data_IF_411530370069
#
_entry.id   IF_411530370069
#
_cell.length_a   1.000
_cell.length_b   1.000
_cell.length_c   1.000
_cell.angle_alpha   90.00
_cell.angle_beta   90.00
_cell.angle_gamma   90.00
#
_symmetry.space_group_name_H-M   'P 1'
#
loop_
_entity.id
_entity.type
_entity.pdbx_description
1 polymer ?
#
# COMPACT_ATOMS: atom_id res chain seq x y z
N UNK A 1 10.39 -8.19 -4.20
CA UNK A 1 10.01 -9.21 -3.34
C UNK A 1 9.42 -9.88 -4.22
N UNK A 2 9.22 -10.91 -3.47
CA UNK A 2 8.63 -12.19 -4.17
C UNK A 2 8.28 -13.49 -2.99
N UNK A 3 7.37 -13.65 -2.78
CA UNK A 3 6.78 -14.84 -1.50
C UNK A 3 5.54 -15.16 -1.63
N UNK A 4 5.22 -15.82 -0.64
CA UNK A 4 3.69 -16.59 -0.41
C UNK A 4 3.16 -15.91 0.50
N UNK A 5 1.51 -14.86 0.33
CA UNK A 5 0.80 -14.51 1.28
C UNK A 5 -0.15 -15.30 0.84
N UNK A 6 -0.73 -15.55 2.66
CA UNK A 6 -2.19 -16.43 3.11
C UNK A 6 -3.28 -15.07 3.26
N UNK A 7 -4.31 -15.21 2.39
CA UNK A 7 -5.47 -14.26 2.27
C UNK A 7 -5.70 -14.90 3.44
N UNK A 8 -7.12 -13.71 3.97
CA UNK A 8 -8.32 -13.81 5.26
C UNK A 8 -8.59 -15.48 4.76
N UNK A 9 -9.17 -15.80 3.33
CA UNK A 9 -9.92 -16.55 2.84
C UNK A 9 -9.28 -17.98 3.04
N UNK A 10 -8.13 -18.01 3.15
CA UNK A 10 -7.19 -19.38 3.31
C UNK A 10 -6.26 -19.72 1.83
N UNK A 11 -6.67 -18.57 0.93
CA UNK A 11 -5.70 -19.04 -0.58
C UNK A 11 -4.27 -18.60 -0.05
N UNK A 12 -3.69 -19.24 -0.74
CA UNK A 12 -2.25 -19.09 -0.93
C UNK A 12 -1.32 -18.52 -2.00
N UNK A 13 -1.60 -17.14 -2.40
CA UNK A 13 -1.20 -16.34 -3.64
C UNK A 13 0.36 -16.26 -3.53
N UNK A 14 1.35 -16.23 -4.61
CA UNK A 14 2.66 -15.50 -4.86
C UNK A 14 2.65 -14.09 -5.64
N UNK A 15 2.29 -12.95 -4.45
CA UNK A 15 2.66 -12.04 -5.01
C UNK A 15 4.20 -11.45 -5.35
N UNK A 16 4.38 -10.80 -6.31
CA UNK A 16 5.76 -10.21 -6.86
C UNK A 16 5.75 -8.62 -6.59
N UNK A 17 6.41 -7.73 -5.70
CA UNK A 17 6.92 -6.53 -5.84
C UNK A 17 8.11 -6.03 -6.62
N UNK A 18 8.01 -5.06 -6.94
CA UNK A 18 9.41 -4.39 -7.72
C UNK A 18 9.50 -3.20 -6.75
N UNK A 19 10.19 -2.55 -6.44
CA UNK A 19 10.18 -1.45 -5.75
C UNK A 19 11.55 0.03 -6.43
N UNK A 20 11.20 0.89 -6.57
CA UNK A 20 12.03 2.07 -7.20
C UNK A 20 11.83 2.78 -6.73
N UNK A 21 12.93 3.46 -6.64
CA UNK A 21 12.90 4.95 -5.72
C UNK A 21 13.12 6.14 -6.70
N UNK A 22 12.19 6.92 -6.81
CA UNK A 22 12.28 7.92 -7.74
C UNK A 22 11.82 9.11 -7.30
N UNK A 23 11.64 10.80 -8.00
CA UNK A 23 11.77 12.07 -7.51
C UNK A 23 12.67 12.68 -6.80
N UNK A 24 13.96 11.94 -6.90
CA UNK A 24 14.97 12.45 -6.46
C UNK A 24 15.34 12.19 -4.89
N UNK A 25 14.84 10.76 -4.63
CA UNK A 25 14.60 10.20 -3.47
C UNK A 25 13.37 10.38 -2.69
N UNK A 26 12.55 11.08 -3.09
CA UNK A 26 11.43 11.51 -2.44
C UNK A 26 9.95 10.62 -2.27
N UNK A 27 10.12 10.01 -3.26
CA UNK A 27 9.10 8.85 -3.67
C UNK A 27 9.86 7.11 -4.06
N UNK A 28 9.02 6.18 -3.31
CA UNK A 28 9.17 5.16 -3.43
C UNK A 28 8.01 4.29 -4.42
N UNK A 29 8.02 3.87 -5.86
CA UNK A 29 6.95 3.39 -6.16
C UNK A 29 7.10 1.95 -5.97
N UNK A 30 6.11 1.43 -5.40
CA UNK A 30 6.01 -0.37 -5.79
C UNK A 30 4.57 -0.43 -6.81
N UNK A 31 5.42 -1.65 -7.78
CA UNK A 31 4.58 -2.49 -8.79
C UNK A 31 4.58 -3.71 -8.15
N UNK A 32 2.98 -4.30 -7.84
CA UNK A 32 2.92 -5.31 -6.93
C UNK A 32 1.76 -5.96 -8.36
N UNK A 33 2.39 -7.61 -8.73
CA UNK A 33 2.23 -8.21 -9.14
C UNK A 33 1.13 -9.11 -8.25
N UNK A 34 0.13 -9.60 -7.99
CA UNK A 34 -0.72 -10.42 -7.82
C UNK A 34 -1.48 -11.40 -8.59
N UNK A 35 -1.97 -12.76 -8.44
CA UNK A 35 -3.05 -13.25 -9.51
C UNK A 35 -2.72 -12.79 -10.82
N UNK A 36 -1.31 -12.11 -11.41
CA UNK A 36 -1.20 -11.70 -13.07
C UNK A 36 -2.22 -10.22 -12.87
N UNK A 37 -2.63 -9.99 -12.02
CA UNK A 37 -2.95 -8.21 -11.73
C UNK A 37 -1.79 -7.21 -11.83
N UNK A 38 -1.53 -6.47 -12.05
CA UNK A 38 -0.97 -5.18 -11.72
C UNK A 38 -1.33 -4.36 -10.95
N UNK A 39 -0.59 -3.81 -9.69
CA UNK A 39 -1.19 -2.48 -8.84
C UNK A 39 -0.17 -1.92 -9.01
N UNK A 40 -0.38 -0.69 -8.23
CA UNK A 40 0.46 0.11 -8.21
C UNK A 40 -0.04 0.90 -7.03
N UNK A 41 1.53 0.94 -5.71
CA UNK A 41 2.00 1.93 -4.80
C UNK A 41 2.41 2.72 -4.76
N UNK A 42 2.37 4.17 -4.28
CA UNK A 42 3.46 5.19 -3.89
C UNK A 42 3.42 5.40 -2.69
N UNK A 43 4.89 5.38 -2.51
CA UNK A 43 5.11 5.82 -0.89
C UNK A 43 5.65 7.63 -0.94
N UNK A 44 5.47 8.79 -0.76
CA UNK A 44 6.00 9.67 -0.45
C UNK A 44 6.17 10.50 0.86
N UNK A 45 7.12 10.89 0.99
CA UNK A 45 7.20 12.39 1.39
C UNK A 45 6.36 12.96 1.56
N UNK A 46 5.77 14.07 2.24
CA UNK A 46 5.10 15.27 2.43
C UNK A 46 4.99 16.12 3.67
N UNK A 47 5.75 16.97 4.13
CA UNK A 47 5.60 17.87 5.04
C UNK A 47 6.04 17.35 6.55
N UNK A 48 6.74 15.91 6.62
CA UNK A 48 7.43 15.11 7.54
C UNK A 48 6.28 14.05 7.65
N UNK A 49 5.27 13.75 6.59
CA UNK A 49 4.37 12.73 6.50
C UNK A 49 4.85 11.87 5.47
N UNK A 50 4.23 10.57 5.57
CA UNK A 50 4.46 9.90 4.85
C UNK A 50 3.16 9.12 4.01
N UNK A 51 2.66 9.46 3.28
CA UNK A 51 1.72 10.02 2.13
C UNK A 51 1.62 8.33 1.28
N UNK A 52 0.47 7.73 1.52
CA UNK A 52 0.38 6.54 0.75
C UNK A 52 -0.70 6.42 0.06
N UNK A 53 -0.50 6.01 -1.72
CA UNK A 53 -1.49 5.89 -2.21
C UNK A 53 -1.35 4.65 -3.53
N UNK A 54 -2.38 3.87 -3.30
CA UNK A 54 -2.58 2.99 -3.52
C UNK A 54 -3.56 2.49 -4.66
N UNK A 55 -2.98 2.20 -5.92
CA UNK A 55 -3.85 2.24 -7.28
C UNK A 55 -4.26 0.71 -7.49
N UNK A 56 -5.96 0.63 -7.00
CA UNK A 56 -5.83 -1.64 -7.10
C UNK A 56 -6.48 -1.48 -9.10
N UNK A 57 -6.25 -2.83 -9.38
CA UNK A 57 -6.53 -3.17 -10.36
C UNK A 57 -8.45 -2.79 -10.70
N UNK A 58 -8.82 -2.58 -9.53
CA UNK A 58 -10.51 -2.62 -9.55
C UNK A 58 -11.07 -1.12 -9.93
N UNK A 59 -9.78 -0.27 -10.19
CA UNK A 59 -9.95 1.21 -10.17
C UNK A 59 -10.18 1.74 -8.74
N UNK A 60 -9.59 1.18 -7.85
CA UNK A 60 -10.10 1.88 -6.24
C UNK A 60 -8.88 2.90 -6.20
N UNK A 61 -8.56 3.86 -5.33
CA UNK A 61 -7.64 4.81 -5.41
C UNK A 61 -7.58 5.02 -4.12
N UNK A 62 -7.84 4.26 -2.53
CA UNK A 62 -7.31 5.01 -1.42
C UNK A 62 -5.74 5.89 -1.13
N UNK A 63 -5.93 6.31 -0.67
CA UNK A 63 -4.99 7.72 -0.25
C UNK A 63 -5.05 7.11 1.59
N UNK A 64 -3.22 6.84 1.77
CA UNK A 64 -3.58 7.03 3.42
C UNK A 64 -2.58 8.03 3.57
N UNK A 65 -2.52 8.30 5.48
CA UNK A 65 -1.32 9.03 5.78
C UNK A 65 -1.10 7.98 6.81
N UNK A 66 0.69 8.05 7.68
CA UNK A 66 1.39 7.21 8.42
C UNK A 66 0.36 8.29 10.04
N UNK A 67 -0.04 7.57 10.41
CA UNK A 67 -0.56 7.95 12.30
C UNK A 67 0.36 8.06 13.06
N UNK A 68 1.51 6.32 12.97
CA UNK A 68 2.25 6.53 13.87
C UNK A 68 3.42 5.18 13.11
N UNK A 69 4.62 5.31 13.49
CA UNK A 69 5.74 4.96 12.66
C UNK A 69 6.71 4.33 13.68
N UNK A 70 7.29 3.05 13.78
CA UNK A 70 8.19 2.28 14.38
C UNK A 70 9.78 2.16 13.31
N UNK A 71 10.14 1.44 13.75
CA UNK A 71 11.55 1.11 13.49
C UNK A 71 11.12 -0.47 12.47
N UNK A 72 9.96 -0.84 12.45
CA UNK A 72 9.47 -2.59 12.06
C UNK A 72 8.06 -2.05 11.36
N UNK A 73 7.60 -0.94 11.77
CA UNK A 73 6.22 -0.75 11.63
C UNK A 73 5.67 0.62 10.91
N UNK A 74 4.57 0.91 10.20
CA UNK A 74 3.84 1.85 9.81
C UNK A 74 2.50 1.66 10.12
N UNK A 75 1.69 2.12 11.14
CA UNK A 75 0.52 2.47 11.26
C UNK A 75 -0.03 3.59 9.94
N UNK A 76 -1.12 3.14 9.42
CA UNK A 76 -1.80 4.15 8.57
C UNK A 76 -2.93 4.33 8.50
N UNK A 77 -3.50 5.57 8.33
CA UNK A 77 -5.28 5.97 8.77
C UNK A 77 -5.29 6.16 7.24
N UNK A 78 -6.67 5.72 6.49
CA UNK A 78 -7.10 6.71 5.39
C UNK A 78 -7.88 8.09 5.63
N UNK A 79 -7.14 8.52 4.14
CA UNK A 79 -7.61 10.12 3.97
C UNK A 79 -8.53 10.55 4.01
N UNK A 80 -8.94 11.77 4.42
CA UNK A 80 -10.73 12.20 4.53
C UNK A 80 -11.12 12.36 2.93
N UNK A 81 -10.06 12.57 1.88
CA UNK A 81 -10.37 12.80 0.41
C UNK A 81 -10.65 11.05 -0.44
N UNK A 82 -11.43 10.31 0.66
CA UNK A 82 -11.87 9.65 -0.89
C UNK A 82 -13.39 8.71 -0.41
N UNK A 83 -13.68 8.36 -1.51
CA UNK A 83 -15.11 7.65 -1.19
C UNK A 83 -15.25 6.21 -0.15
N UNK A 84 -14.36 5.64 -0.05
CA UNK A 84 -13.95 4.52 0.98
C UNK A 84 -14.14 4.84 2.17
N UNK A 85 -14.88 4.16 3.22
CA UNK A 85 -15.51 4.26 4.23
C UNK A 85 -14.27 3.23 4.74
N UNK A 86 -13.75 3.19 6.13
CA UNK A 86 -13.16 2.22 6.70
C UNK A 86 -13.98 1.60 7.96
N UNK A 87 -13.81 0.25 7.66
CA UNK A 87 -14.63 -1.04 7.99
C UNK A 87 -15.69 -1.41 7.07
N UNK A 88 -15.88 -0.53 5.65
CA UNK A 88 -17.15 -1.21 4.65
C UNK A 88 -16.48 -1.12 3.63
N UNK A 89 -15.37 -0.96 3.20
CA UNK A 89 -14.90 -0.51 1.87
C UNK A 89 -13.09 -1.54 2.55
N UNK A 90 -12.42 -2.64 1.26
CA UNK A 90 -11.43 -3.92 1.62
C UNK A 90 -10.19 -2.69 1.08
N UNK A 91 -9.55 -2.63 2.21
CA UNK A 91 -8.06 -2.56 2.10
C UNK A 91 -6.84 -2.25 2.68
N UNK A 92 -5.46 -2.80 2.22
CA UNK A 92 -4.51 -3.05 2.97
C UNK A 92 -4.12 -1.25 4.41
N UNK A 93 -4.09 -1.85 5.25
CA UNK A 93 -4.03 -0.80 6.31
C UNK A 93 -2.92 -0.92 7.46
N UNK A 94 -1.96 -2.03 7.13
CA UNK A 94 -0.65 -1.82 7.97
C UNK A 94 0.28 -3.18 7.74
N UNK A 95 1.39 -2.88 7.42
CA UNK A 95 2.79 -3.72 6.85
C UNK A 95 3.48 -3.87 8.03
N UNK A 96 3.69 -4.99 8.51
CA UNK A 96 4.95 -5.51 9.45
C UNK A 96 5.93 -6.29 8.31
N UNK A 97 7.31 -6.41 9.53
CA UNK A 97 8.50 -6.54 8.68
C UNK A 97 9.73 -7.37 9.32
#
# INVERSE_FOLDING_TARGET
WEGQLSRRTGEVVTPRSEFRLVSDGNTIVETLVEDGMEMLTTYSEKGGELIVKHYCSLGAEPIFSSSKSSLSSVALTLGQATSYVSGQSDFFTSMNY
#
